data_IF_279348785103
#
_entry.id   IF_279348785103
#
_cell.length_a   1.000
_cell.length_b   1.000
_cell.length_c   1.000
_cell.angle_alpha   90.00
_cell.angle_beta   90.00
_cell.angle_gamma   90.00
#
_symmetry.space_group_name_H-M   'P 1'
#
loop_
_entity.id
_entity.type
_entity.pdbx_description
1 polymer ?
#
# COMPACT_ATOMS: atom_id res chain seq x y z
N UNK A 1 -19.44 0.76 -12.25
CA UNK A 1 -20.57 1.49 -11.68
C UNK A 1 -21.64 0.44 -11.30
N UNK A 2 -22.34 -0.16 -11.63
CA UNK A 2 -23.48 -1.01 -11.75
C UNK A 2 -23.08 -1.78 -10.28
N UNK A 3 -22.15 -2.89 -10.08
CA UNK A 3 -22.01 -3.29 -8.90
C UNK A 3 -21.45 -2.78 -7.48
N UNK A 4 -21.49 -1.51 -7.94
CA UNK A 4 -21.71 -0.49 -6.28
C UNK A 4 -23.17 0.28 -6.67
N UNK A 5 -24.15 -0.17 -7.20
CA UNK A 5 -25.48 0.16 -7.47
C UNK A 5 -26.27 -1.11 -6.72
N UNK A 6 -25.45 -2.56 -7.26
CA UNK A 6 -26.41 -3.62 -7.41
C UNK A 6 -26.18 -4.87 -6.01
N UNK A 7 -25.02 -4.69 -5.57
CA UNK A 7 -24.42 -5.36 -4.80
C UNK A 7 -24.81 -5.19 -3.49
N UNK A 8 -24.70 -6.21 -2.92
CA UNK A 8 -24.96 -5.83 -1.09
C UNK A 8 -23.60 -5.75 -0.93
N UNK A 9 -23.18 -4.30 0.12
CA UNK A 9 -21.73 -4.55 0.72
C UNK A 9 -22.29 -4.35 2.07
N UNK A 10 -22.94 -5.32 2.98
CA UNK A 10 -23.00 -5.41 3.89
C UNK A 10 -21.70 -5.74 4.94
N UNK A 11 -21.42 -5.51 6.17
CA UNK A 11 -19.95 -5.84 6.33
C UNK A 11 -18.58 -5.24 6.04
N UNK A 12 -18.87 -3.92 4.86
CA UNK A 12 -17.73 -3.26 4.20
C UNK A 12 -17.89 -2.09 4.74
N UNK A 13 -16.95 -1.42 5.22
CA UNK A 13 -16.69 -0.31 6.17
C UNK A 13 -16.08 0.33 4.86
N UNK A 14 -15.07 0.27 3.73
CA UNK A 14 -14.69 1.24 2.81
C UNK A 14 -14.30 0.77 1.19
N UNK A 15 -14.34 0.97 0.87
CA UNK A 15 -14.43 0.67 -0.91
C UNK A 15 -12.79 1.33 -1.45
N UNK A 16 -11.52 0.23 -1.64
CA UNK A 16 -10.20 0.91 -2.40
C UNK A 16 -9.98 0.98 -3.52
N UNK A 17 -10.59 1.81 -4.49
CA UNK A 17 -10.19 1.61 -5.55
C UNK A 17 -9.00 2.17 -6.53
N UNK A 18 -8.55 0.86 -7.52
CA UNK A 18 -6.83 1.87 -7.86
C UNK A 18 -7.48 2.60 -8.92
N UNK A 19 -6.83 3.71 -9.42
CA UNK A 19 -6.51 4.20 -10.33
C UNK A 19 -6.86 3.70 -11.81
N UNK A 20 -7.61 3.66 -12.99
CA UNK A 20 -7.83 2.76 -14.19
C UNK A 20 -6.34 2.68 -14.83
N UNK A 21 -6.40 1.41 -15.15
CA UNK A 21 -5.08 0.98 -15.34
C UNK A 21 -5.19 0.62 -17.00
N UNK A 22 -4.11 0.11 -17.74
CA UNK A 22 -4.11 -0.62 -19.50
C UNK A 22 -4.14 0.59 -20.14
N UNK A 23 -5.10 1.77 -20.19
CA UNK A 23 -5.35 2.27 -21.39
C UNK A 23 -4.94 3.97 -20.49
N UNK A 24 -4.55 4.41 -19.57
CA UNK A 24 -3.61 5.28 -19.03
C UNK A 24 -3.93 6.54 -19.11
N UNK A 25 -5.56 6.97 -18.56
CA UNK A 25 -6.39 8.25 -18.76
C UNK A 25 -5.48 9.26 -18.22
N UNK A 26 -5.99 10.50 -19.15
CA UNK A 26 -5.26 11.90 -18.55
C UNK A 26 -6.21 12.11 -16.97
N UNK A 27 -5.49 13.40 -16.70
CA UNK A 27 -6.14 13.78 -15.23
C UNK A 27 -7.06 13.95 -15.35
N UNK A 28 -7.92 14.42 -16.06
CA UNK A 28 -9.25 14.82 -15.99
C UNK A 28 -9.99 13.41 -16.11
N UNK A 29 -10.03 12.49 -17.04
CA UNK A 29 -10.12 11.04 -17.23
C UNK A 29 -10.32 10.37 -15.59
N UNK A 30 -9.04 10.21 -15.10
CA UNK A 30 -9.00 9.88 -13.46
C UNK A 30 -9.90 10.33 -12.77
N UNK A 31 -10.36 12.04 -12.82
CA UNK A 31 -11.29 12.64 -11.94
C UNK A 31 -12.73 12.38 -12.06
N UNK A 32 -13.03 12.36 -13.25
CA UNK A 32 -14.40 12.08 -13.70
C UNK A 32 -14.66 10.60 -13.36
N UNK A 33 -13.35 9.42 -13.53
CA UNK A 33 -13.62 8.25 -13.17
C UNK A 33 -14.17 8.36 -11.27
N UNK A 34 -13.20 8.89 -10.64
CA UNK A 34 -13.34 8.55 -9.37
C UNK A 34 -15.08 9.67 -8.80
N UNK A 35 -14.82 10.81 -9.55
CA UNK A 35 -16.30 10.88 -9.26
C UNK A 35 -18.00 10.13 -9.62
N UNK A 36 -17.41 9.81 -10.64
CA UNK A 36 -18.61 8.43 -10.62
C UNK A 36 -18.55 7.59 -9.84
N UNK A 37 -17.13 7.22 -9.28
CA UNK A 37 -17.33 6.19 -8.16
C UNK A 37 -17.76 6.56 -6.80
N UNK A 38 -17.56 8.13 -6.52
CA UNK A 38 -18.08 8.51 -5.74
C UNK A 38 -19.61 8.70 -5.72
N UNK A 39 -20.21 9.40 -6.45
CA UNK A 39 -21.71 9.55 -7.03
C UNK A 39 -22.20 7.82 -6.86
N UNK A 40 -21.34 7.14 -6.89
CA UNK A 40 -22.73 5.77 -6.81
C UNK A 40 -22.83 5.01 -5.83
N UNK A 41 -21.68 5.70 -4.63
CA UNK A 41 -21.85 4.84 -3.47
C UNK A 41 -22.10 5.67 -2.01
N UNK A 42 -22.47 5.38 -1.25
CA UNK A 42 -22.55 6.41 0.34
C UNK A 42 -21.20 5.83 1.18
N UNK A 43 -20.45 4.51 0.48
CA UNK A 43 -19.65 4.30 1.01
C UNK A 43 -18.03 5.05 1.14
N UNK A 44 -17.32 5.17 2.54
CA UNK A 44 -16.32 5.92 1.66
C UNK A 44 -15.26 5.03 0.66
N UNK A 45 -14.93 6.16 0.40
CA UNK A 45 -14.17 5.78 -0.98
C UNK A 45 -12.02 6.02 -0.27
N UNK A 46 -11.59 4.78 -0.74
CA UNK A 46 -10.37 5.26 -0.94
C UNK A 46 -9.45 4.91 -1.87
N UNK A 47 -8.40 6.32 -2.24
CA UNK A 47 -7.77 6.00 -3.46
C UNK A 47 -7.03 5.41 -4.12
N UNK A 48 -6.41 4.28 -4.63
CA UNK A 48 -5.39 3.94 -4.52
C UNK A 48 -4.41 4.21 -6.07
N UNK A 49 -3.43 5.03 -5.42
CA UNK A 49 -2.06 5.34 -6.70
C UNK A 49 -1.08 4.68 -6.70
N UNK A 50 -0.97 3.89 -7.67
CA UNK A 50 0.01 2.77 -7.85
C UNK A 50 0.85 2.84 -9.21
N UNK A 51 1.69 4.19 -10.00
CA UNK A 51 2.13 3.92 -11.06
C UNK A 51 2.93 2.41 -11.53
N UNK A 52 3.56 2.30 -10.85
CA UNK A 52 4.35 1.09 -11.22
C UNK A 52 3.44 -0.07 -12.01
N UNK A 53 2.02 -0.25 -11.36
CA UNK A 53 1.18 -1.30 -11.97
C UNK A 53 0.51 -0.71 -12.54
N UNK A 54 -0.23 0.44 -12.99
CA UNK A 54 -1.50 0.95 -13.41
C UNK A 54 -0.68 1.59 -14.94
N UNK A 55 0.49 1.85 -14.40
CA UNK A 55 1.12 2.82 -16.18
C UNK A 55 0.96 3.74 -16.08
N UNK A 56 -0.29 4.79 -15.08
CA UNK A 56 -0.37 6.63 -14.99
C UNK A 56 -0.49 6.79 -13.64
N UNK A 57 0.41 7.93 -13.26
CA UNK A 57 -0.01 8.72 -12.02
C UNK A 57 -0.83 9.70 -11.71
N UNK A 58 -1.88 9.39 -10.75
CA UNK A 58 -2.28 10.53 -10.20
C UNK A 58 -1.69 11.50 -9.30
N UNK A 59 -1.69 12.64 -9.88
CA UNK A 59 -0.97 14.00 -9.08
C UNK A 59 -1.32 13.91 -7.79
N UNK A 60 -0.81 15.11 -7.30
CA UNK A 60 -1.26 15.72 -6.16
C UNK A 60 -2.51 16.73 -6.51
N UNK A 61 -3.04 17.43 -7.52
CA UNK A 61 -3.60 18.47 -7.44
C UNK A 61 -5.30 17.23 -7.81
N UNK A 62 -5.04 16.42 -8.78
CA UNK A 62 -5.96 15.48 -8.74
C UNK A 62 -6.28 14.96 -7.28
N UNK A 63 -5.93 14.37 -6.68
CA UNK A 63 -5.67 13.98 -5.62
C UNK A 63 -6.61 14.62 -4.31
N UNK A 64 -5.83 15.99 -4.29
CA UNK A 64 -6.67 17.00 -3.61
C UNK A 64 -7.84 17.82 -4.37
N UNK A 65 -8.15 17.98 -5.67
CA UNK A 65 -9.60 18.26 -6.21
C UNK A 65 -10.69 17.13 -5.62
N UNK A 66 -10.32 15.89 -5.93
CA UNK A 66 -11.38 14.62 -5.35
C UNK A 66 -11.54 14.64 -4.01
N UNK A 67 -10.55 15.20 -3.10
CA UNK A 67 -10.99 15.06 -1.56
C UNK A 67 -11.47 16.34 -1.12
N UNK A 68 -11.13 17.76 -2.19
CA UNK A 68 -12.12 18.39 -1.35
C UNK A 68 -13.66 18.86 -2.18
N UNK A 69 -14.00 18.07 -3.27
CA UNK A 69 -15.52 17.89 -3.71
C UNK A 69 -16.27 16.91 -3.61
N UNK A 70 -15.41 15.51 -3.02
CA UNK A 70 -16.54 14.36 -2.29
C UNK A 70 -16.19 14.04 -1.07
N UNK A 71 -17.44 14.60 -0.33
CA UNK A 71 -16.91 14.30 1.38
C UNK A 71 -17.11 12.23 1.77
N UNK A 72 -17.23 11.90 0.58
CA UNK A 72 -17.35 10.56 1.04
C UNK A 72 -15.66 9.66 0.11
N UNK A 73 -14.71 10.61 0.09
CA UNK A 73 -13.37 10.15 -0.92
C UNK A 73 -12.83 10.48 0.58
N UNK A 74 -12.07 9.35 1.28
CA UNK A 74 -11.83 9.86 2.54
C UNK A 74 -10.39 9.85 2.97
N UNK A 75 -9.51 9.10 1.86
CA UNK A 75 -8.37 8.62 1.76
C UNK A 75 -7.29 8.31 0.56
N UNK A 76 -6.58 8.47 0.57
CA UNK A 76 -5.47 7.94 -0.34
C UNK A 76 -4.60 6.79 -0.54
N UNK A 77 -4.22 5.96 -0.64
CA UNK A 77 -3.13 4.54 -0.32
C UNK A 77 -2.22 5.27 -1.81
N UNK A 78 -1.05 5.65 -0.78
CA UNK A 78 -0.16 6.31 -2.29
C UNK A 78 0.94 5.25 -2.06
N UNK A 79 0.92 4.36 -3.65
CA UNK A 79 2.01 3.85 -3.59
C UNK A 79 3.22 4.13 -4.95
N UNK A 80 3.17 5.31 -5.33
CA UNK A 80 3.98 5.64 -6.36
C UNK A 80 5.56 5.77 -5.89
N UNK A 81 6.52 6.13 -4.62
CA UNK A 81 6.98 6.13 -4.22
C UNK A 81 7.99 7.47 -4.33
N UNK A 82 6.76 8.30 -5.11
CA UNK A 82 7.54 10.21 -4.62
C UNK A 82 7.35 10.63 -3.78
N UNK A 83 8.26 10.46 -2.84
CA UNK A 83 8.27 11.46 -1.36
C UNK A 83 7.21 12.29 -1.78
N UNK A 84 7.60 13.21 -2.62
CA UNK A 84 7.79 15.00 -2.76
C UNK A 84 6.58 15.30 -2.75
N UNK A 85 5.67 14.49 -3.81
CA UNK A 85 4.09 14.26 -4.21
C UNK A 85 3.25 13.75 -3.33
N UNK A 86 3.55 12.74 -2.14
CA UNK A 86 3.02 12.45 -0.94
C UNK A 86 3.44 13.53 -0.71
N UNK A 87 4.43 14.34 0.19
CA UNK A 87 4.32 15.23 0.93
C UNK A 87 3.55 16.86 0.56
N UNK A 88 3.19 17.12 -0.55
CA UNK A 88 2.47 17.75 -1.32
C UNK A 88 0.99 17.47 -1.27
N UNK A 89 0.18 16.53 -0.83
CA UNK A 89 -0.86 15.82 -0.75
C UNK A 89 -1.00 15.98 0.93
N UNK A 90 -0.07 15.87 1.38
CA UNK A 90 0.21 16.06 3.28
C UNK A 90 -0.31 17.16 3.65
N UNK A 91 0.40 17.90 3.23
CA UNK A 91 0.60 19.62 3.01
C UNK A 91 -0.73 20.12 3.17
N UNK A 92 -1.59 19.95 1.88
CA UNK A 92 -2.38 20.38 1.20
C UNK A 92 -3.79 19.91 1.33
N UNK A 93 -4.21 18.27 2.18
CA UNK A 93 -4.75 18.02 1.56
C UNK A 93 -5.82 18.12 2.99
N UNK A 94 -7.62 18.36 3.16
CA UNK A 94 -8.32 18.76 4.03
C UNK A 94 -8.07 18.21 4.97
N UNK A 95 -8.87 18.63 6.48
CA UNK A 95 -8.47 17.90 7.49
C UNK A 95 -8.77 16.89 7.70
N UNK A 96 -9.91 16.22 7.41
CA UNK A 96 -9.97 14.92 7.94
C UNK A 96 -9.68 13.96 6.52
N UNK A 97 -9.20 14.50 5.42
CA UNK A 97 -8.70 13.06 4.42
C UNK A 97 -7.39 12.85 5.02
N UNK A 98 -6.78 11.44 4.80
CA UNK A 98 -6.21 10.49 5.50
C UNK A 98 -5.52 10.20 3.96
N UNK A 99 -3.73 10.14 4.73
CA UNK A 99 -2.45 9.87 3.42
C UNK A 99 -2.41 8.59 3.93
N UNK A 100 -2.44 7.40 3.45
CA UNK A 100 -1.63 5.74 3.79
C UNK A 100 -0.63 5.16 2.75
N UNK A 101 0.12 5.02 3.51
CA UNK A 101 1.53 4.54 2.82
C UNK A 101 0.54 2.95 2.08
N UNK A 102 1.23 2.38 0.59
CA UNK A 102 1.16 1.64 -0.13
C UNK A 102 2.42 1.29 -0.60
N UNK A 103 3.42 1.24 0.47
CA UNK A 103 4.85 1.21 0.19
C UNK A 103 5.60 0.84 1.60
N UNK A 104 5.76 -0.69 1.99
CA UNK A 104 6.47 -0.90 2.92
C UNK A 104 8.08 -0.15 3.38
N UNK A 105 9.12 0.13 2.56
CA UNK A 105 9.95 0.73 2.96
C UNK A 105 10.17 2.30 3.09
N UNK A 106 8.94 2.90 2.50
CA UNK A 106 9.27 4.11 2.62
C UNK A 106 7.72 4.46 3.56
N UNK A 107 7.32 3.30 4.17
CA UNK A 107 6.61 4.24 5.16
C UNK A 107 6.17 4.49 6.79
N UNK A 108 7.69 4.29 7.21
CA UNK A 108 8.28 4.69 8.17
C UNK A 108 8.60 6.44 8.27
N UNK A 109 9.30 7.18 7.01
CA UNK A 109 9.47 8.47 6.83
C UNK A 109 7.95 9.13 6.40
N UNK A 110 7.32 8.45 5.62
CA UNK A 110 5.79 8.95 5.15
C UNK A 110 5.29 8.88 6.94
N UNK A 111 4.78 8.68 7.60
CA UNK A 111 4.46 8.86 9.04
C UNK A 111 4.88 10.15 9.84
N UNK A 112 6.29 9.76 9.51
CA UNK A 112 6.89 11.58 9.81
C UNK A 112 6.76 12.52 9.39
N UNK A 113 6.13 12.78 7.94
CA UNK A 113 5.54 13.74 7.29
C UNK A 113 4.19 14.15 7.29
N UNK A 114 3.44 13.34 8.08
CA UNK A 114 2.03 13.32 8.54
C UNK A 114 1.02 11.90 7.82
N UNK A 115 1.23 11.23 7.29
CA UNK A 115 0.76 9.53 6.91
C UNK A 115 0.55 9.10 8.26
N UNK A 116 -1.03 8.46 8.19
CA UNK A 116 -1.64 7.60 9.18
C UNK A 116 -1.49 6.66 9.27
N UNK A 117 -0.86 5.89 8.52
CA UNK A 117 -0.64 4.48 8.87
C UNK A 117 -0.15 3.47 7.43
N UNK A 118 -0.36 2.70 6.96
CA UNK A 118 0.13 1.58 5.81
C UNK A 118 -1.12 0.42 5.20
N UNK A 119 -1.11 0.10 4.11
CA UNK A 119 -1.79 -0.94 3.77
C UNK A 119 -0.54 -2.13 3.01
N UNK A 120 0.02 -3.16 4.11
CA UNK A 120 1.28 -3.62 3.90
C UNK A 120 1.36 -4.75 3.13
N UNK A 121 2.71 -5.29 2.61
CA UNK A 121 2.86 -6.26 2.12
C UNK A 121 3.44 -7.34 3.38
N UNK A 122 4.65 -6.73 3.57
CA UNK A 122 5.58 -7.44 4.83
C UNK A 122 4.45 -7.80 6.36
N UNK A 123 3.26 -6.86 6.44
CA UNK A 123 2.81 -7.40 7.28
C UNK A 123 1.78 -8.18 7.51
N UNK A 124 2.01 -9.10 5.85
CA UNK A 124 1.32 -10.49 6.25
C UNK A 124 2.31 -11.11 6.97
N UNK A 125 3.32 -11.36 6.70
CA UNK A 125 4.91 -12.23 7.38
C UNK A 125 4.92 -11.46 8.92
N UNK A 126 4.88 -10.55 8.94
CA UNK A 126 5.27 -9.88 9.98
C UNK A 126 4.26 -8.82 10.91
N UNK A 127 2.82 -9.54 11.10
CA UNK A 127 2.19 -8.28 11.29
C UNK A 127 2.54 -7.38 12.93
N UNK A 128 2.64 -8.27 13.66
CA UNK A 128 3.43 -7.57 14.98
C UNK A 128 4.16 -7.13 15.24
N UNK A 129 5.38 -7.32 14.74
CA UNK A 129 6.94 -6.14 14.39
C UNK A 129 6.64 -4.97 13.40
N UNK A 130 5.81 -5.10 12.35
CA UNK A 130 5.80 -4.16 11.77
C UNK A 130 4.11 -3.22 11.67
N UNK A 131 3.02 -3.48 12.44
CA UNK A 131 2.39 -2.91 12.92
C UNK A 131 2.58 -2.23 14.36
N UNK A 132 4.16 -2.74 15.11
CA UNK A 132 4.68 -2.07 16.47
C UNK A 132 5.36 -0.81 15.79
N UNK A 133 6.21 -1.10 14.66
CA UNK A 133 6.64 -0.08 13.83
C UNK A 133 6.16 1.29 14.00
N UNK A 134 4.76 0.78 13.00
CA UNK A 134 3.85 2.05 12.59
C UNK A 134 3.33 2.88 13.78
N UNK A 135 2.86 1.93 14.79
CA UNK A 135 1.88 2.68 15.98
C UNK A 135 3.57 3.39 16.83
N UNK A 136 4.72 3.40 16.51
CA UNK A 136 5.58 4.28 17.27
C UNK A 136 5.97 4.91 16.91
N UNK A 137 6.16 5.27 15.60
CA UNK A 137 5.83 6.07 14.28
C UNK A 137 5.27 6.73 14.92
N UNK A 138 3.72 6.56 15.14
CA UNK A 138 2.51 7.13 15.11
C UNK A 138 2.53 7.96 16.28
N UNK A 139 3.29 7.60 17.27
CA UNK A 139 2.90 7.66 18.50
C UNK A 139 4.44 8.83 18.77
N UNK A 140 5.36 9.32 18.15
CA UNK A 140 6.65 9.81 18.02
C UNK A 140 7.98 8.89 18.67
N UNK A 141 7.94 8.32 18.62
CA UNK A 141 9.17 7.13 19.17
C UNK A 141 9.52 6.90 18.05
N UNK A 142 10.15 7.80 17.30
CA UNK A 142 10.57 7.42 16.19
C UNK A 142 12.23 6.65 16.11
N UNK A 143 12.62 6.58 17.40
CA UNK A 143 14.38 5.83 17.60
C UNK A 143 13.85 4.50 17.51
N UNK A 144 12.70 4.11 18.19
CA UNK A 144 12.68 2.89 18.60
C UNK A 144 11.81 2.17 17.21
N UNK A 145 10.93 2.84 16.69
CA UNK A 145 10.35 2.60 15.10
C UNK A 145 11.70 2.26 14.05
N UNK A 146 12.35 2.95 13.92
CA UNK A 146 13.64 3.04 12.79
C UNK A 146 14.49 1.73 13.47
N UNK A 147 14.74 1.14 13.97
CA UNK A 147 14.89 -0.07 14.59
C UNK A 147 14.07 -0.97 14.32
N UNK A 148 13.08 -1.08 13.92
CA UNK A 148 12.16 -1.87 13.58
C UNK A 148 12.13 -1.61 11.89
N UNK A 149 12.43 -0.70 10.94
CA UNK A 149 12.53 -0.18 9.84
C UNK A 149 13.23 -1.11 9.78
N UNK A 150 14.57 -0.75 10.18
CA UNK A 150 16.03 -1.67 9.84
C UNK A 150 16.06 -2.77 9.67
N UNK A 151 15.44 -3.30 10.45
CA UNK A 151 15.33 -4.76 10.29
C UNK A 151 15.01 -5.32 9.60
N UNK A 152 14.19 -4.51 8.40
CA UNK A 152 13.55 -5.41 7.11
C UNK A 152 13.57 -4.76 6.10
N UNK A 153 14.79 -4.01 6.27
CA UNK A 153 15.29 -2.98 4.73
C UNK A 153 15.46 -3.79 3.64
N UNK A 154 16.48 -5.03 3.96
CA UNK A 154 16.69 -5.88 2.82
C UNK A 154 15.47 -7.07 2.28
N UNK A 155 14.70 -6.94 3.48
CA UNK A 155 13.32 -7.77 2.85
C UNK A 155 11.62 -7.10 2.35
N UNK A 156 12.65 -5.55 2.08
CA UNK A 156 11.29 -4.41 1.45
C UNK A 156 11.54 -4.76 -0.22
N UNK A 157 13.13 -4.71 -0.29
CA UNK A 157 13.43 -5.24 -1.84
C UNK A 157 13.18 -6.61 -2.02
N UNK A 158 13.71 -7.73 -1.78
CA UNK A 158 13.33 -9.28 -1.87
C UNK A 158 11.73 -9.46 -2.29
N UNK A 159 10.52 -8.76 -1.77
CA UNK A 159 9.48 -9.04 -1.73
C UNK A 159 8.82 -8.42 -3.33
N UNK A 160 9.63 -7.63 -3.83
CA UNK A 160 9.14 -6.89 -5.42
C UNK A 160 10.11 -7.88 -6.35
N UNK A 161 11.24 -8.07 -6.35
CA UNK A 161 12.51 -8.37 -6.94
C UNK A 161 11.62 -9.39 -8.04
N UNK A 162 10.99 -10.59 -7.75
CA UNK A 162 10.17 -11.66 -8.68
C UNK A 162 8.82 -11.15 -8.73
N UNK A 163 8.26 -9.91 -8.40
CA UNK A 163 6.85 -9.45 -7.97
C UNK A 163 6.76 -9.50 -6.67
N UNK A 164 5.31 -9.04 -6.58
CA UNK A 164 4.33 -9.38 -5.37
C UNK A 164 2.86 -10.12 -6.32
N UNK A 165 2.65 -10.79 -5.12
CA UNK A 165 2.81 -11.65 -3.78
C UNK A 165 3.69 -12.96 -4.21
N UNK A 166 4.50 -13.26 -5.19
CA UNK A 166 5.28 -14.60 -5.09
C UNK A 166 6.55 -14.01 -3.97
N UNK A 167 6.99 -13.03 -3.66
CA UNK A 167 8.26 -13.06 -2.48
C UNK A 167 7.46 -12.85 -0.77
N UNK A 168 6.40 -12.32 -0.67
CA UNK A 168 5.66 -12.54 0.47
C UNK A 168 5.29 -14.19 0.78
N UNK A 169 4.93 -14.80 -0.54
CA UNK A 169 4.56 -16.09 0.12
C UNK A 169 5.81 -17.00 0.19
N UNK A 170 6.92 -16.59 -0.47
CA UNK A 170 8.07 -17.28 -0.39
C UNK A 170 8.84 -16.96 1.12
N UNK A 171 8.53 -15.64 2.24
CA UNK A 171 8.67 -15.32 3.32
C UNK A 171 7.90 -16.09 4.08
N UNK A 172 6.63 -16.26 3.72
CA UNK A 172 5.67 -17.09 4.59
C UNK A 172 5.47 -18.90 4.72
N UNK A 173 6.13 -19.45 3.15
CA UNK A 173 7.19 -20.56 2.72
C UNK A 173 7.83 -21.04 3.99
N UNK A 174 8.87 -20.12 4.07
CA UNK A 174 10.16 -20.50 4.46
C UNK A 174 9.47 -20.21 6.22
N UNK A 175 9.02 -19.88 6.46
CA UNK A 175 8.23 -19.76 7.69
C UNK A 175 7.80 -20.86 8.62
N UNK A 176 7.51 -22.28 7.23
CA UNK A 176 6.33 -23.03 7.53
C UNK A 176 5.16 -22.92 7.17
N UNK A 177 4.29 -21.67 7.84
CA UNK A 177 2.90 -21.43 7.55
C UNK A 177 2.13 -21.70 6.12
N UNK A 178 2.63 -21.31 5.09
CA UNK A 178 1.96 -22.01 3.92
C UNK A 178 2.71 -22.65 2.89
N UNK A 179 1.92 -23.19 1.96
CA UNK A 179 2.87 -23.92 0.70
C UNK A 179 3.27 -22.79 -0.21
N UNK A 180 3.83 -22.36 -0.57
CA UNK A 180 4.50 -22.01 -1.76
C UNK A 180 4.00 -22.04 -3.16
N UNK A 181 2.82 -21.51 -3.16
CA UNK A 181 1.81 -22.35 -4.55
C UNK A 181 1.62 -20.56 -4.88
N UNK A 182 1.19 -20.09 -6.07
CA UNK A 182 0.66 -19.24 -6.67
C UNK A 182 -0.38 -19.62 -8.05
N UNK A 183 -1.70 -18.68 -8.08
CA UNK A 183 -2.15 -19.73 -9.43
C UNK A 183 -1.75 -18.27 -10.24
N UNK A 184 -1.27 -19.03 -11.96
CA UNK A 184 -0.66 -18.36 -13.00
C UNK A 184 -1.80 -16.90 -13.31
N UNK A 185 -1.01 -16.03 -13.96
CA UNK A 185 0.20 -16.05 -14.65
C UNK A 185 1.32 -16.03 -13.59
N UNK A 186 1.16 -15.75 -12.40
CA UNK A 186 2.16 -15.76 -11.13
C UNK A 186 2.68 -17.20 -10.38
N UNK A 187 3.82 -17.28 -10.45
CA UNK A 187 4.81 -18.67 -10.26
C UNK A 187 5.63 -17.98 -8.68
N UNK A 188 6.17 -19.14 -8.51
CA UNK A 188 7.02 -18.69 -7.65
C UNK A 188 8.42 -17.89 -7.76
N UNK A 189 8.91 -17.05 -6.66
CA UNK A 189 10.03 -16.84 -6.81
C UNK A 189 11.07 -17.52 -7.33
N UNK A 190 12.26 -17.13 -7.91
CA UNK A 190 13.42 -17.93 -8.06
C UNK A 190 14.11 -18.55 -7.63
N UNK A 191 14.91 -19.36 -7.69
CA UNK A 191 16.09 -20.20 -6.43
C UNK A 191 16.52 -19.37 -5.89
N UNK A 192 17.44 -18.27 -6.83
CA UNK A 192 18.43 -17.45 -5.87
C UNK A 192 17.72 -16.17 -5.44
N UNK A 193 16.42 -15.79 -5.28
CA UNK A 193 15.67 -15.07 -4.40
C UNK A 193 14.72 -15.58 -3.49
N UNK A 194 14.96 -17.07 -3.65
CA UNK A 194 14.10 -17.60 -2.36
C UNK A 194 15.13 -18.04 -0.95
N UNK A 195 16.37 -18.24 -2.05
CA UNK A 195 17.54 -18.43 -1.31
C UNK A 195 18.16 -17.46 -0.11
N UNK A 196 18.05 -15.68 -0.87
CA UNK A 196 18.52 -14.74 -0.17
C UNK A 196 17.46 -14.97 0.91
N UNK A 197 16.31 -14.76 0.73
CA UNK A 197 15.03 -14.53 1.37
C UNK A 197 15.50 -15.47 2.69
N UNK A 198 15.60 -16.35 2.73
CA UNK A 198 16.00 -17.41 3.77
C UNK A 198 17.37 -17.00 4.22
N UNK A 199 18.34 -16.59 3.58
CA UNK A 199 19.34 -16.02 4.45
C UNK A 199 18.93 -15.22 5.36
N UNK A 200 18.49 -13.78 5.08
CA UNK A 200 17.80 -13.38 5.95
C UNK A 200 16.90 -13.37 7.00
N UNK A 201 16.03 -13.94 7.02
CA UNK A 201 15.40 -14.46 7.77
C UNK A 201 16.50 -15.18 9.24
N UNK A 202 17.36 -15.96 8.63
CA UNK A 202 18.04 -16.48 9.38
C UNK A 202 18.78 -16.10 10.10
N UNK A 203 19.36 -14.53 9.73
CA UNK A 203 20.12 -13.23 10.42
C UNK A 203 19.48 -12.70 10.94
N UNK A 204 18.13 -12.53 10.89
CA UNK A 204 16.77 -12.13 11.87
C UNK A 204 16.55 -13.03 13.00
N UNK A 205 16.89 -14.44 12.96
CA UNK A 205 16.62 -15.39 14.23
C UNK A 205 14.99 -15.83 14.21
N UNK A 206 14.77 -16.06 12.84
CA UNK A 206 13.06 -15.99 12.37
C UNK A 206 13.30 -17.70 11.95
N UNK A 207 14.41 -18.41 11.31
CA UNK A 207 14.69 -19.53 10.96
C UNK A 207 15.72 -20.15 11.52
N UNK A 208 15.63 -21.55 11.35
CA UNK A 208 17.08 -22.30 12.06
C UNK A 208 17.73 -22.62 10.57
#
# INVERSE_FOLDING_TARGET
MERLKTESFQGVDAILSVVPYYNKPSQEGIYQHYKAIASATKLPVILYNVPGRTGVNMTAETTLRLAREFDNIVAIKEASGNITQMDDIIKNKPKDFMVISGDDGITFPLITLGAVGVISVIGNAFPREFSRMVRLALEGDYANALLIHHKFTELFELLFVDGNPAGVKSILSSMGYIRNRLRLPLVPTRITTYEKIRVVLQKLNIMC
#
